data_IF_856563438711
#
_entry.id   IF_856563438711
#
_cell.length_a   1.000
_cell.length_b   1.000
_cell.length_c   1.000
_cell.angle_alpha   90.00
_cell.angle_beta   90.00
_cell.angle_gamma   90.00
#
_symmetry.space_group_name_H-M   'P 1'
#
loop_
_entity.id
_entity.type
_entity.pdbx_description
1 polymer ?
#
# COMPACT_ATOMS: atom_id res chain seq x y z
N UNK A 1 21.47 1.22 23.75
CA UNK A 1 20.68 0.37 23.18
C UNK A 1 20.95 0.97 21.56
N UNK A 2 21.23 0.84 20.73
CA UNK A 2 21.11 1.16 18.95
C UNK A 2 20.14 0.23 18.26
N UNK A 3 19.09 1.77 18.67
CA UNK A 3 17.42 1.18 17.90
C UNK A 3 18.17 1.48 16.78
N UNK A 4 17.97 -0.32 15.51
CA UNK A 4 17.84 -0.32 14.08
C UNK A 4 17.08 0.63 13.84
N UNK A 5 17.42 1.94 12.73
CA UNK A 5 16.25 2.64 12.22
C UNK A 5 15.88 2.05 10.98
N UNK A 6 16.14 0.91 10.32
CA UNK A 6 15.51 0.13 9.58
C UNK A 6 14.39 -0.60 10.06
N UNK A 7 13.40 -0.23 10.00
CA UNK A 7 12.05 -0.77 10.43
C UNK A 7 10.73 -0.96 9.38
N UNK A 8 11.29 -0.37 8.80
CA UNK A 8 9.81 0.19 7.80
C UNK A 8 9.68 -1.19 6.94
N UNK A 9 8.95 -2.14 6.38
CA UNK A 9 8.23 -3.12 5.70
C UNK A 9 7.62 -2.93 4.57
N UNK A 10 7.88 -2.44 3.54
CA UNK A 10 6.80 -1.94 2.10
C UNK A 10 6.02 -3.30 1.59
N UNK A 11 4.89 -3.52 1.76
CA UNK A 11 3.57 -4.35 1.46
C UNK A 11 3.56 -3.71 0.33
N UNK A 12 4.14 -3.92 -0.94
CA UNK A 12 3.19 -3.34 -2.12
C UNK A 12 2.79 -4.84 -2.72
N UNK A 13 1.25 -4.39 -3.92
CA UNK A 13 1.22 -5.60 -4.93
C UNK A 13 -0.39 -5.34 -5.54
N UNK A 14 -0.56 -5.87 -6.68
CA UNK A 14 -1.92 -5.57 -7.16
C UNK A 14 -3.40 -5.43 -6.39
N UNK A 15 -4.18 -4.52 -6.33
CA UNK A 15 -5.44 -4.50 -6.22
C UNK A 15 -6.11 -5.65 -5.77
N UNK A 16 -6.56 -5.94 -4.20
CA UNK A 16 -7.00 -7.60 -4.31
C UNK A 16 -6.16 -8.50 -4.29
N UNK A 17 -4.33 -8.81 -4.34
CA UNK A 17 -3.22 -9.60 -3.94
C UNK A 17 -3.81 -9.90 -1.99
N UNK A 18 -4.05 -9.37 -1.52
CA UNK A 18 -3.73 -9.81 -0.30
C UNK A 18 -3.03 -8.89 0.93
N UNK A 19 -2.24 -7.99 0.47
CA UNK A 19 -1.30 -6.91 1.36
C UNK A 19 -1.70 -6.40 2.69
N UNK A 20 -3.17 -6.07 1.85
CA UNK A 20 -3.71 -5.46 3.52
C UNK A 20 -4.32 -6.51 4.78
N UNK A 21 -4.30 -7.75 4.25
CA UNK A 21 -4.59 -9.33 4.65
C UNK A 21 -3.83 -9.57 5.57
N UNK A 22 -2.64 -9.31 4.55
CA UNK A 22 -1.09 -9.95 4.99
C UNK A 22 -0.81 -8.81 5.96
N UNK A 23 -0.77 -7.71 6.43
CA UNK A 23 -0.55 -7.04 7.30
C UNK A 23 -1.61 -6.65 8.55
N UNK A 24 -3.07 -6.85 8.42
CA UNK A 24 -3.65 -7.32 9.47
C UNK A 24 -3.30 -7.92 10.04
N UNK A 25 -3.01 -9.61 9.57
CA UNK A 25 -2.84 -10.68 10.37
C UNK A 25 -1.14 -10.46 11.32
N UNK A 26 -0.25 -9.35 10.45
CA UNK A 26 1.18 -9.51 11.31
C UNK A 26 0.83 -8.50 12.18
N UNK A 27 -0.07 -7.42 11.88
CA UNK A 27 -0.50 -6.85 13.17
C UNK A 27 -1.20 -7.32 14.20
N UNK A 28 -2.24 -8.18 14.20
CA UNK A 28 -2.59 -9.28 14.91
C UNK A 28 -2.16 -10.00 15.91
N UNK A 29 -0.48 -10.55 15.27
CA UNK A 29 0.15 -11.36 15.86
C UNK A 29 1.11 -10.61 16.38
N UNK A 30 1.76 -9.69 16.28
CA UNK A 30 3.20 -8.95 16.83
C UNK A 30 2.48 -7.70 17.39
N UNK A 31 1.29 -6.98 17.14
CA UNK A 31 1.15 -5.79 17.25
C UNK A 31 1.64 -4.52 16.69
N UNK A 32 2.57 -4.61 15.61
CA UNK A 32 3.12 -4.01 14.41
C UNK A 32 2.23 -3.24 14.18
N UNK A 33 2.33 -1.47 13.97
CA UNK A 33 1.37 -0.49 12.86
C UNK A 33 1.69 -0.59 12.03
N UNK A 34 0.47 -0.59 11.03
CA UNK A 34 -0.12 -0.43 9.87
C UNK A 34 -0.19 1.39 9.60
N UNK A 35 0.48 1.89 7.94
CA UNK A 35 0.64 2.88 7.70
C UNK A 35 0.10 2.27 6.10
N UNK A 36 -1.42 2.84 6.38
CA UNK A 36 -1.76 2.86 4.99
C UNK A 36 -1.84 3.97 3.70
N UNK A 37 -0.87 3.64 2.63
CA UNK A 37 -0.25 4.52 2.07
C UNK A 37 -1.67 4.92 0.92
N UNK A 38 -2.39 4.13 0.60
CA UNK A 38 -3.67 4.14 -0.11
C UNK A 38 -4.56 5.52 1.16
N UNK A 39 -4.17 6.14 2.07
CA UNK A 39 -4.73 7.51 2.83
C UNK A 39 -3.99 8.55 2.02
N UNK A 40 -2.69 8.31 1.59
CA UNK A 40 -2.09 9.36 1.14
C UNK A 40 -2.21 10.10 -0.51
N UNK A 41 -3.71 9.60 -0.81
CA UNK A 41 -4.39 10.38 -2.33
C UNK A 41 -4.75 11.62 -1.91
N UNK A 42 -4.39 12.84 -2.67
CA UNK A 42 -4.72 13.81 -2.90
C UNK A 42 -6.26 13.38 -3.16
N UNK A 43 -7.15 14.92 -2.84
CA UNK A 43 -8.67 15.40 -2.97
C UNK A 43 -8.69 14.94 -4.57
N UNK A 44 -9.85 14.63 -5.32
CA UNK A 44 -9.79 14.50 -6.48
C UNK A 44 -9.71 16.36 -7.19
N UNK A 45 -10.33 17.25 -6.42
CA UNK A 45 -10.40 18.56 -6.98
C UNK A 45 -8.64 19.24 -6.64
N UNK A 46 -7.76 18.67 -6.49
CA UNK A 46 -6.06 19.33 -6.04
C UNK A 46 -5.61 19.31 -7.58
N UNK A 47 -4.98 20.31 -7.81
CA UNK A 47 -4.89 20.98 -8.71
C UNK A 47 -3.31 20.24 -9.69
N UNK A 48 -2.65 19.43 -8.85
CA UNK A 48 -1.57 18.44 -8.74
C UNK A 48 -2.32 17.25 -9.40
N UNK A 49 -3.67 17.10 -9.27
CA UNK A 49 -4.07 15.45 -9.69
C UNK A 49 -3.92 15.45 -11.53
N UNK A 50 -3.51 14.16 -11.94
CA UNK A 50 -3.52 14.01 -13.05
C UNK A 50 -4.42 13.58 -13.41
N UNK A 51 -4.52 14.12 -14.82
CA UNK A 51 -6.20 13.61 -16.02
C UNK A 51 -5.47 12.76 -17.01
N UNK A 52 -5.79 11.83 -16.99
CA UNK A 52 -5.97 11.25 -18.72
C UNK A 52 -6.42 12.01 -19.98
N UNK A 53 -5.21 11.79 -20.36
CA UNK A 53 -4.96 12.73 -21.70
C UNK A 53 -6.34 12.78 -22.73
N UNK A 54 -6.85 11.07 -22.83
CA UNK A 54 -7.63 10.40 -23.86
C UNK A 54 -9.34 11.25 -23.29
N UNK A 55 -9.42 10.78 -21.75
CA UNK A 55 -10.87 10.50 -21.18
C UNK A 55 -10.96 11.84 -20.03
N UNK A 56 -9.94 12.66 -20.28
CA UNK A 56 -10.17 13.96 -19.47
C UNK A 56 -10.38 13.70 -18.14
N UNK A 57 -10.29 12.41 -17.69
CA UNK A 57 -11.23 12.43 -16.45
C UNK A 57 -9.79 12.00 -15.27
N UNK A 58 -9.66 12.30 -14.19
CA UNK A 58 -8.62 12.24 -13.29
C UNK A 58 -8.01 10.59 -13.62
N UNK A 59 -6.94 10.75 -13.29
CA UNK A 59 -5.92 9.17 -13.78
C UNK A 59 -5.64 8.82 -12.05
N UNK A 60 -6.21 8.02 -11.39
CA UNK A 60 -5.91 7.41 -10.09
C UNK A 60 -5.18 6.31 -10.23
N UNK A 61 -4.61 6.16 -11.03
CA UNK A 61 -3.36 4.83 -11.50
C UNK A 61 -2.34 5.49 -11.47
N UNK A 62 -1.92 6.87 -11.92
CA UNK A 62 -0.99 7.62 -12.20
C UNK A 62 0.20 7.91 -11.17
N UNK A 63 1.75 7.86 -10.45
CA UNK A 63 2.06 7.75 -9.34
C UNK A 63 1.99 9.60 -8.98
N UNK A 64 1.39 10.44 -9.57
CA UNK A 64 1.23 11.41 -8.88
C UNK A 64 -0.29 11.73 -8.27
N UNK A 65 -1.39 10.99 -8.41
CA UNK A 65 -2.45 11.02 -8.03
C UNK A 65 -2.43 10.74 -6.57
N UNK A 66 -1.10 10.81 -5.39
CA UNK A 66 -0.96 10.34 -4.51
C UNK A 66 0.09 11.30 -3.55
N UNK A 67 0.76 11.55 -2.88
CA UNK A 67 1.63 12.44 -2.04
C UNK A 67 2.24 11.39 -1.18
N UNK A 68 3.70 11.17 -2.19
CA UNK A 68 4.30 10.60 -1.87
C UNK A 68 5.42 10.94 -0.66
N UNK A 69 5.73 12.36 -0.61
CA UNK A 69 6.62 12.92 0.20
C UNK A 69 5.74 12.96 1.29
N UNK A 70 4.82 13.04 1.73
CA UNK A 70 3.46 13.22 2.61
C UNK A 70 3.85 11.81 3.35
N UNK A 71 4.12 11.21 2.94
CA UNK A 71 3.60 9.52 3.25
C UNK A 71 4.99 8.86 3.85
N UNK A 72 6.32 9.20 2.88
CA UNK A 72 7.39 9.40 3.53
C UNK A 72 7.83 9.74 5.04
N UNK A 73 7.74 10.98 4.97
CA UNK A 73 7.64 12.31 6.06
C UNK A 73 6.91 11.41 7.29
N UNK A 74 5.47 10.53 6.70
CA UNK A 74 5.04 10.27 7.99
C UNK A 74 5.57 9.10 8.48
N UNK A 75 6.11 7.90 7.82
CA UNK A 75 7.22 6.97 7.91
C UNK A 75 8.44 7.54 9.12
N UNK A 76 8.52 8.29 8.24
CA UNK A 76 9.86 9.00 9.09
C UNK A 76 10.03 9.26 10.25
N UNK A 77 8.55 10.21 10.33
CA UNK A 77 8.72 11.07 11.80
C UNK A 77 7.86 9.16 12.68
N UNK A 78 6.99 8.81 12.07
CA UNK A 78 6.67 7.73 12.90
C UNK A 78 8.03 6.45 13.53
N UNK A 79 8.97 6.53 12.60
CA UNK A 79 10.07 5.68 13.33
C UNK A 79 11.09 6.28 14.56
N UNK A 80 11.47 7.76 14.29
CA UNK A 80 11.78 8.62 14.98
C UNK A 80 11.14 9.11 16.25
N UNK A 81 10.08 9.25 16.56
CA UNK A 81 9.81 9.70 17.36
C UNK A 81 8.00 8.22 18.09
N UNK A 82 7.70 7.87 17.36
CA UNK A 82 7.14 6.60 17.89
C UNK A 82 5.51 7.17 17.90
N UNK A 83 5.22 8.01 16.99
CA UNK A 83 3.80 8.45 17.03
C UNK A 83 4.03 9.59 15.65
N UNK A 84 2.95 9.39 15.03
CA UNK A 84 2.34 9.94 13.61
C UNK A 84 0.92 10.24 12.96
N UNK A 85 0.87 11.15 12.88
CA UNK A 85 -0.75 11.43 12.31
C UNK A 85 -1.07 11.46 11.18
N UNK A 86 -1.61 10.27 10.95
CA UNK A 86 -2.08 10.13 9.33
C UNK A 86 -3.66 10.23 8.53
N UNK A 87 -3.74 10.48 7.14
CA UNK A 87 -5.18 10.78 6.92
C UNK A 87 -5.86 9.63 7.20
N UNK A 88 -6.88 10.21 6.98
CA UNK A 88 -7.98 8.71 6.57
C UNK A 88 -8.81 9.25 5.32
N UNK A 89 -8.78 8.41 4.44
CA UNK A 89 -9.24 9.02 3.14
C UNK A 89 -10.24 7.63 2.93
N UNK A 90 -11.13 8.86 2.05
CA UNK A 90 -12.91 8.17 1.15
C UNK A 90 -12.47 7.74 0.28
N UNK A 91 -12.24 6.89 -0.16
CA UNK A 91 -12.26 6.32 -1.51
C UNK A 91 -13.78 6.62 -2.25
N UNK A 92 -14.18 6.67 -1.88
CA UNK A 92 -16.19 7.46 -2.26
C UNK A 92 -16.12 8.21 -2.38
N UNK A 93 -15.42 9.52 -1.49
CA UNK A 93 -15.59 10.81 -1.72
C UNK A 93 -14.69 11.41 -2.60
N UNK A 94 -13.65 10.35 -2.93
CA UNK A 94 -12.20 10.92 -3.44
C UNK A 94 -11.80 12.06 -2.66
N UNK A 95 -11.44 11.89 -1.30
CA UNK A 95 -10.82 12.81 -0.18
C UNK A 95 -10.28 12.19 1.05
N UNK A 96 -9.75 12.94 1.58
CA UNK A 96 -9.23 13.13 2.92
C UNK A 96 -10.51 13.65 3.75
N UNK A 97 -11.26 12.72 4.56
CA UNK A 97 -12.14 13.09 5.30
C UNK A 97 -11.97 13.59 6.87
N UNK A 98 -10.48 12.97 7.79
CA UNK A 98 -10.18 13.02 9.01
C UNK A 98 -8.45 12.91 8.99
N UNK A 99 -8.34 12.92 10.02
CA UNK A 99 -6.77 11.85 10.81
C UNK A 99 -7.04 11.13 11.73
N UNK A 100 -5.99 10.13 11.79
CA UNK A 100 -5.95 9.29 12.74
C UNK A 100 -4.17 8.94 13.39
N UNK A 101 -4.15 8.72 14.39
CA UNK A 101 -2.89 8.41 15.17
C UNK A 101 -2.31 7.55 15.01
N UNK A 102 -1.46 6.85 14.09
CA UNK A 102 -0.29 5.33 14.24
C UNK A 102 0.57 5.94 15.37
N UNK A 103 0.92 4.82 16.12
CA UNK A 103 2.49 4.45 17.42
C UNK A 103 2.58 3.51 17.01
N UNK A 104 4.44 3.62 16.94
CA UNK A 104 4.79 2.59 17.23
C UNK A 104 6.05 2.09 18.17
N UNK A 105 6.30 1.32 19.03
CA UNK A 105 6.82 1.06 19.75
C UNK A 105 8.71 0.65 19.55
N UNK A 106 9.38 1.13 20.25
CA UNK A 106 10.67 1.31 19.63
C UNK A 106 10.78 0.27 18.66
N UNK A 107 10.96 -0.82 18.81
CA UNK A 107 10.81 -2.31 18.12
C UNK A 107 10.34 -2.92 17.64
N UNK A 108 9.69 -2.31 16.70
CA UNK A 108 7.83 -2.47 15.87
C UNK A 108 8.51 -2.86 14.10
N UNK A 109 8.31 -3.59 13.68
CA UNK A 109 8.35 -3.18 12.32
C UNK A 109 6.86 -2.45 11.92
N UNK A 110 7.33 -1.14 11.15
CA UNK A 110 6.02 -0.44 10.37
C UNK A 110 6.06 -1.17 9.44
N UNK A 111 4.26 -1.55 9.47
CA UNK A 111 4.15 -1.89 7.91
C UNK A 111 3.35 -1.03 6.69
N UNK A 112 4.37 -0.72 5.97
CA UNK A 112 3.74 0.25 5.10
C UNK A 112 3.00 -0.59 3.86
N UNK A 113 2.05 -0.23 3.51
CA UNK A 113 1.35 -1.11 2.65
C UNK A 113 0.41 -0.52 1.60
N UNK A 114 0.43 -0.56 0.10
CA UNK A 114 -0.69 0.12 -0.46
C UNK A 114 -0.33 -0.01 -2.15
N UNK A 115 -1.51 0.03 -3.08
CA UNK A 115 -0.85 -0.19 -4.37
C UNK A 115 -0.05 0.47 -5.20
N UNK A 116 0.93 1.96 -4.73
CA UNK A 116 1.95 2.71 -4.56
C UNK A 116 2.60 2.46 -3.98
N UNK A 117 3.13 0.98 -2.80
CA UNK A 117 4.01 1.21 -2.12
C UNK A 117 5.63 1.45 -2.52
N UNK A 118 5.33 0.65 -3.95
CA UNK A 118 6.64 0.26 -3.76
C UNK A 118 7.18 1.91 -4.50
N UNK A 119 6.71 2.78 -5.14
CA UNK A 119 7.68 4.15 -5.27
C UNK A 119 7.96 4.55 -4.25
N UNK A 120 7.94 4.57 -2.73
CA UNK A 120 9.24 4.60 -1.95
C UNK A 120 10.27 4.39 -1.42
N UNK A 121 9.86 2.88 -1.90
CA UNK A 121 11.52 2.04 -1.35
C UNK A 121 12.52 2.50 -1.78
N UNK A 122 12.51 3.95 -2.64
CA UNK A 122 14.08 4.71 -2.88
C UNK A 122 14.58 5.54 -1.46
N UNK A 123 13.39 5.75 -1.87
CA UNK A 123 13.33 7.28 -0.74
C UNK A 123 13.73 6.23 0.78
N UNK A 124 13.00 5.60 1.36
CA UNK A 124 12.99 4.70 2.83
C UNK A 124 14.54 4.04 3.27
N UNK A 125 15.00 3.52 1.33
CA UNK A 125 16.74 2.70 1.39
C UNK A 125 17.70 4.23 1.86
N UNK A 126 17.25 5.43 0.88
CA UNK A 126 18.21 6.13 1.18
C UNK A 126 18.07 7.10 2.66
N UNK A 127 17.14 6.70 3.49
CA UNK A 127 16.95 7.52 4.64
C UNK A 127 17.45 6.06 5.75
N UNK A 128 17.63 4.88 5.03
CA UNK A 128 18.20 3.79 6.10
C UNK A 128 17.17 4.06 6.92
N UNK A 129 15.69 3.27 6.42
CA UNK A 129 14.87 3.35 7.07
C UNK A 129 14.08 2.00 6.70
N UNK A 130 14.16 1.60 5.46
CA UNK A 130 13.71 0.27 4.82
C UNK A 130 14.14 -1.15 5.60
N UNK A 131 13.27 -1.55 5.85
CA UNK A 131 13.77 -3.13 6.71
C UNK A 131 13.32 -4.19 5.86
N UNK A 132 12.57 -3.92 4.85
CA UNK A 132 12.07 -5.08 3.75
C UNK A 132 11.21 -4.36 2.64
N UNK A 133 11.05 -4.55 1.48
CA UNK A 133 10.24 -4.70 0.30
C UNK A 133 9.75 -5.85 -0.05
N UNK A 134 8.17 -5.97 -0.30
CA UNK A 134 7.67 -7.09 -1.21
C UNK A 134 7.04 -6.76 -2.27
N UNK A 135 6.71 -7.34 -3.27
CA UNK A 135 5.53 -7.58 -4.05
C UNK A 135 4.79 -8.73 -3.97
N UNK A 136 3.42 -8.54 -2.71
CA UNK A 136 2.46 -9.28 -2.28
C UNK A 136 2.00 -9.83 -3.67
N UNK A 137 1.93 -11.01 -4.23
CA UNK A 137 0.81 -11.46 -5.69
C UNK A 137 0.62 -12.97 -5.09
N UNK A 138 -0.45 -13.08 -6.06
CA UNK A 138 -1.33 -14.60 -5.91
C UNK A 138 -1.50 -15.09 -7.86
N UNK A 139 -2.05 -15.65 -8.24
CA UNK A 139 -2.36 -16.26 -9.37
C UNK A 139 -3.60 -15.24 -9.97
N UNK A 140 -3.14 -14.33 -10.77
CA UNK A 140 -4.10 -13.20 -11.18
C UNK A 140 -5.34 -13.49 -11.61
N UNK A 141 -5.95 -15.14 -11.36
CA UNK A 141 -7.42 -15.13 -11.76
C UNK A 141 -8.05 -15.23 -10.29
N UNK A 142 -7.23 -15.44 -9.20
CA UNK A 142 -7.48 -15.78 -7.72
C UNK A 142 -7.78 -14.28 -7.03
N UNK A 143 -6.61 -13.28 -7.96
CA UNK A 143 -6.92 -12.25 -7.63
C UNK A 143 -8.18 -11.53 -8.03
N UNK A 144 -8.70 -11.85 -9.42
CA UNK A 144 -9.40 -11.06 -9.35
C UNK A 144 -10.87 -11.52 -9.23
N UNK A 145 -10.84 -12.88 -8.79
CA UNK A 145 -12.48 -13.66 -8.09
C UNK A 145 -12.20 -12.84 -6.78
N UNK A 146 -11.21 -13.01 -5.94
CA UNK A 146 -11.47 -12.13 -4.72
C UNK A 146 -11.65 -10.75 -4.69
N UNK A 147 -10.75 -9.80 -6.05
CA UNK A 147 -11.34 -8.31 -5.70
C UNK A 147 -12.92 -7.84 -6.10
N UNK A 148 -12.98 -9.08 -7.12
CA UNK A 148 -14.53 -8.93 -7.83
C UNK A 148 -15.83 -9.82 -6.50
N UNK A 149 -15.70 -10.25 -5.57
CA UNK A 149 -16.28 -10.79 -4.12
C UNK A 149 -16.21 -9.66 -3.53
N UNK A 150 -15.36 -8.62 -2.97
CA UNK A 150 -15.09 -7.55 -2.33
C UNK A 150 -15.94 -6.73 -2.82
N UNK A 151 -15.44 -6.35 -3.91
CA UNK A 151 -16.33 -5.03 -4.78
C UNK A 151 -17.73 -5.15 -4.64
N UNK A 152 -17.88 -6.71 -5.13
CA UNK A 152 -19.65 -6.59 -4.73
C UNK A 152 -19.98 -6.08 -3.33
N UNK A 153 -19.46 -7.13 -2.45
CA UNK A 153 -19.69 -7.06 -1.25
C UNK A 153 -20.04 -5.41 -0.67
N UNK A 154 -19.41 -4.69 -1.00
CA UNK A 154 -18.85 -3.31 -0.82
C UNK A 154 -19.78 -2.36 -1.30
N UNK A 155 -20.61 -2.92 -2.72
CA UNK A 155 -21.70 -2.34 -3.39
C UNK A 155 -20.97 -0.88 -4.08
N UNK A 156 -19.61 -1.31 -4.87
CA UNK A 156 -18.39 -0.02 -5.24
C UNK A 156 -19.38 0.62 -6.13
N UNK A 157 -19.69 -0.72 -7.56
CA UNK A 157 -20.01 -0.32 -8.93
C UNK A 157 -20.84 -1.29 -9.45
N UNK A 158 -22.02 -0.96 -10.62
CA UNK A 158 -22.94 -2.21 -10.98
C UNK A 158 -22.31 -2.93 -11.67
N UNK A 159 -22.24 -4.20 -11.23
CA UNK A 159 -22.02 -5.93 -11.18
C UNK A 159 -20.89 -5.73 -12.60
N UNK A 160 -21.49 -5.43 -13.65
CA UNK A 160 -21.09 -5.42 -14.89
C UNK A 160 -19.77 -4.47 -15.19
N UNK A 161 -19.80 -3.45 -14.71
CA UNK A 161 -18.69 -2.40 -14.78
C UNK A 161 -17.62 -2.91 -13.86
N UNK A 162 -17.55 -3.93 -12.77
CA UNK A 162 -16.28 -4.21 -11.44
C UNK A 162 -16.20 -5.47 -12.18
N UNK A 163 -16.93 -6.39 -13.14
CA UNK A 163 -16.28 -7.55 -14.23
C UNK A 163 -15.55 -7.16 -14.70
N UNK A 164 -15.88 -6.13 -16.31
CA UNK A 164 -15.08 -5.54 -17.32
C UNK A 164 -13.67 -5.17 -16.63
N UNK A 165 -13.36 -4.07 -15.34
CA UNK A 165 -12.55 -3.57 -15.40
C UNK A 165 -11.41 -4.70 -14.20
N UNK A 166 -12.14 -5.29 -13.08
CA UNK A 166 -11.44 -6.95 -13.06
C UNK A 166 -10.65 -7.64 -14.14
N UNK A 167 -10.94 -7.46 -15.34
CA UNK A 167 -10.67 -8.04 -16.65
C UNK A 167 -9.31 -7.89 -16.82
N UNK A 168 -10.10 -6.08 -17.07
CA UNK A 168 -8.60 -5.53 -17.45
C UNK A 168 -7.26 -5.74 -16.52
N UNK A 169 -7.24 -5.62 -15.04
CA UNK A 169 -6.71 -5.22 -14.08
C UNK A 169 -6.05 -6.62 -14.15
N UNK A 170 -6.52 -7.74 -14.49
CA UNK A 170 -6.11 -9.18 -14.38
C UNK A 170 -5.06 -9.11 -15.46
N UNK A 171 -5.56 -8.40 -16.12
CA UNK A 171 -4.55 -8.80 -18.03
C UNK A 171 -3.10 -8.29 -17.73
N UNK A 172 -3.76 -6.85 -17.09
CA UNK A 172 -2.32 -5.66 -16.46
C UNK A 172 -1.63 -6.20 -15.24
N UNK A 173 -1.74 -7.07 -14.71
CA UNK A 173 -1.50 -7.80 -13.49
C UNK A 173 -0.01 -7.79 -13.49
N UNK A 174 0.48 -8.27 -14.55
CA UNK A 174 2.30 -8.66 -14.63
C UNK A 174 3.33 -7.42 -14.84
N UNK A 175 2.17 -6.20 -15.43
CA UNK A 175 2.81 -5.25 -15.98
C UNK A 175 2.99 -4.32 -14.27
N UNK A 176 2.18 -4.82 -13.21
CA UNK A 176 2.07 -4.18 -12.54
C UNK A 176 2.97 -4.72 -11.16
N UNK A 177 3.11 -6.09 -11.27
CA UNK A 177 4.69 -6.95 -10.64
C UNK A 177 5.69 -6.60 -10.97
N UNK A 178 5.77 -6.45 -12.40
CA UNK A 178 7.30 -6.18 -12.67
C UNK A 178 7.68 -4.70 -12.62
N UNK A 179 6.75 -3.81 -12.60
CA UNK A 179 7.27 -2.64 -12.71
C UNK A 179 7.30 -2.20 -10.89
N UNK A 180 6.63 -3.03 -9.76
CA UNK A 180 6.97 -2.86 -8.45
C UNK A 180 8.61 -3.81 -8.33
N UNK A 181 8.71 -4.84 -8.63
CA UNK A 181 10.31 -5.48 -9.06
C UNK A 181 11.28 -4.55 -9.54
N UNK A 182 10.92 -4.16 -10.73
CA UNK A 182 11.96 -2.50 -11.40
C UNK A 182 12.01 -1.29 -9.85
N UNK A 183 11.20 -1.10 -8.70
CA UNK A 183 11.35 -0.44 -8.06
C UNK A 183 12.49 -0.72 -6.62
N UNK A 184 12.52 -1.93 -7.22
CA UNK A 184 13.55 -2.82 -5.77
C UNK A 184 12.23 -3.78 -4.67
N UNK A 185 11.22 -3.87 -5.12
CA UNK A 185 10.13 -4.88 -4.56
C UNK A 185 10.56 -6.32 -4.85
N UNK A 186 10.62 -7.21 -3.48
CA UNK A 186 10.97 -8.69 -4.06
C UNK A 186 9.33 -9.29 -3.98
N UNK A 187 8.87 -9.97 -5.25
CA UNK A 187 8.14 -10.72 -5.51
C UNK A 187 7.48 -12.13 -4.27
N UNK A 188 6.73 -12.34 -3.80
CA UNK A 188 6.46 -13.28 -2.79
C UNK A 188 5.03 -13.05 -2.51
N UNK A 189 4.96 -14.64 -2.11
CA UNK A 189 3.19 -15.08 -1.99
C UNK A 189 3.16 -14.30 -0.27
N UNK A 190 2.24 -13.81 0.36
CA UNK A 190 1.79 -14.08 1.85
C UNK A 190 2.00 -14.91 2.37
N UNK A 191 1.52 -16.02 2.55
CA UNK A 191 1.80 -17.48 2.95
C UNK A 191 3.62 -17.15 3.34
N UNK A 192 4.51 -17.20 2.41
CA UNK A 192 5.96 -17.49 2.53
C UNK A 192 6.19 -15.78 3.47
N UNK A 193 5.38 -14.89 3.46
CA UNK A 193 6.43 -13.55 3.66
C UNK A 193 6.19 -13.76 5.47
N UNK A 194 4.64 -14.15 5.45
CA UNK A 194 4.33 -14.15 7.25
C UNK A 194 5.45 -14.90 8.13
N UNK A 195 5.57 -15.66 8.13
CA UNK A 195 7.08 -16.48 8.53
C UNK A 195 8.00 -15.78 8.62
N UNK A 196 8.66 -15.56 7.09
CA UNK A 196 9.79 -14.26 7.03
C UNK A 196 10.11 -13.50 8.12
N UNK A 197 8.37 -12.80 8.10
CA UNK A 197 8.30 -11.24 8.74
C UNK A 197 8.57 -11.36 10.35
N UNK A 198 7.96 -12.56 10.42
CA UNK A 198 7.90 -13.01 12.08
C UNK A 198 9.22 -13.68 12.40
N UNK A 199 9.91 -13.91 11.48
CA UNK A 199 11.76 -14.34 12.40
C UNK A 199 12.11 -13.05 12.50
N UNK A 200 12.20 -11.58 11.45
CA UNK A 200 12.82 -11.00 11.49
C UNK A 200 12.36 -9.72 13.39
N UNK A 201 11.34 -10.64 14.15
CA UNK A 201 10.46 -10.38 15.17
C UNK A 201 11.41 -10.72 16.49
N UNK A 202 11.93 -11.30 16.17
CA UNK A 202 13.04 -12.27 17.14
C UNK A 202 14.76 -11.65 17.55
#
# INVERSE_FOLDING_TARGET
MTTTTARVVVLAGPSGAGKSRLAARLQGAHGWPIVRLDDFYRDEDDPAMPRSEELGIVDWDHPDSWNRQAAVDALSTLVATGEVRTPVYDISLSRAVDTTTVRADPHDLVLAEGIFAAEIIADLRERGLLAGAYCVHHHRVVTFVWRLLRDLSEHRKPPWTLVRRGLALMRDEPRVVARQESLGAVSARAKDLEPLLSALAR
#
